data_IF_707348183607
#
_entry.id   IF_707348183607
#
_cell.length_a   1.000
_cell.length_b   1.000
_cell.length_c   1.000
_cell.angle_alpha   90.00
_cell.angle_beta   90.00
_cell.angle_gamma   90.00
#
_symmetry.space_group_name_H-M   'P 1'
#
loop_
_entity.id
_entity.type
_entity.pdbx_description
1 polymer ?
#
# COMPACT_ATOMS: atom_id res chain seq x y z
N UNK A 1 -5.10 -1.05 26.55
CA UNK A 1 -5.35 -0.72 24.88
C UNK A 1 -5.91 -1.77 23.96
N UNK A 2 -6.71 -2.34 23.29
CA UNK A 2 -6.89 -3.64 22.68
C UNK A 2 -5.76 -3.54 21.44
N UNK A 3 -4.89 -3.96 21.45
CA UNK A 3 -4.70 -4.49 19.97
C UNK A 3 -5.13 -4.81 18.69
N UNK A 4 -4.90 -3.68 18.31
CA UNK A 4 -6.09 -3.59 16.65
C UNK A 4 -5.57 -4.29 15.74
N UNK A 5 -4.10 -5.11 16.03
CA UNK A 5 -3.26 -5.17 14.66
C UNK A 5 -3.58 -7.07 13.94
N UNK A 6 -4.74 -7.10 14.50
CA UNK A 6 -5.16 -8.78 13.67
C UNK A 6 -6.45 -8.61 12.70
N UNK A 7 -6.72 -7.04 12.82
CA UNK A 7 -8.39 -7.24 12.18
C UNK A 7 -8.25 -8.21 10.26
N UNK A 8 -7.11 -7.65 9.57
CA UNK A 8 -6.81 -8.41 8.70
C UNK A 8 -6.58 -10.17 8.56
N UNK A 9 -6.39 -10.61 9.56
CA UNK A 9 -5.96 -12.17 9.52
C UNK A 9 -7.34 -13.19 9.79
N UNK A 10 -8.47 -12.35 9.79
CA UNK A 10 -9.92 -12.92 9.59
C UNK A 10 -10.76 -12.62 8.60
N UNK A 11 -9.65 -11.82 7.86
CA UNK A 11 -10.49 -11.61 6.63
C UNK A 11 -11.33 -12.44 5.11
N UNK A 12 -12.19 -12.74 5.02
CA UNK A 12 -12.56 -13.94 4.04
C UNK A 12 -12.25 -12.87 2.52
N UNK A 13 -10.93 -13.90 2.00
CA UNK A 13 -10.98 -13.42 0.58
C UNK A 13 -11.49 -14.20 -0.31
N UNK A 14 -12.38 -13.40 -1.00
CA UNK A 14 -13.33 -13.85 -2.11
C UNK A 14 -12.51 -14.13 -3.60
N UNK A 15 -13.01 -15.20 -4.14
CA UNK A 15 -12.58 -15.04 -5.87
C UNK A 15 -13.37 -13.87 -6.07
N UNK A 16 -12.87 -12.76 -6.58
CA UNK A 16 -13.91 -11.73 -7.29
C UNK A 16 -12.75 -11.79 -9.29
N UNK A 17 -11.78 -12.30 -9.00
CA UNK A 17 -10.86 -11.96 -9.86
C UNK A 17 -11.44 -12.47 -11.21
N UNK A 18 -12.33 -13.31 -11.36
CA UNK A 18 -12.86 -14.60 -12.24
C UNK A 18 -13.79 -13.41 -12.77
N UNK A 19 -14.41 -12.50 -11.93
CA UNK A 19 -15.87 -11.84 -12.15
C UNK A 19 -15.94 -10.66 -12.67
N UNK A 20 -13.94 -10.53 -12.60
CA UNK A 20 -13.71 -8.81 -13.26
C UNK A 20 -13.67 -8.95 -14.86
N UNK A 21 -14.18 -7.77 -15.33
CA UNK A 21 -14.00 -7.73 -17.38
C UNK A 21 -12.77 -6.64 -17.13
N UNK A 22 -12.78 -5.63 -15.92
CA UNK A 22 -11.21 -5.42 -16.11
C UNK A 22 -11.00 -4.47 -14.49
N UNK A 23 -9.99 -5.41 -14.18
CA UNK A 23 -9.62 -5.33 -12.70
C UNK A 23 -8.73 -4.31 -12.71
N UNK A 24 -8.08 -3.38 -13.23
CA UNK A 24 -7.68 -2.33 -12.90
C UNK A 24 -8.52 -1.14 -12.51
N UNK A 25 -9.89 -1.29 -13.89
CA UNK A 25 -11.09 -0.16 -13.64
C UNK A 25 -11.76 -0.48 -12.24
N UNK A 26 -11.88 -1.65 -12.05
CA UNK A 26 -12.66 -1.97 -10.95
C UNK A 26 -11.80 -1.62 -9.57
N UNK A 27 -10.70 -2.47 -9.51
CA UNK A 27 -10.09 -1.63 -8.21
C UNK A 27 -9.97 -0.17 -7.81
N UNK A 28 -9.79 0.46 -9.16
CA UNK A 28 -9.85 2.01 -8.94
C UNK A 28 -11.32 2.87 -8.50
N UNK A 29 -11.85 1.96 -8.86
CA UNK A 29 -13.80 2.57 -8.93
C UNK A 29 -14.40 1.84 -7.51
N UNK A 30 -13.35 1.22 -6.91
CA UNK A 30 -14.01 0.49 -5.58
C UNK A 30 -13.37 1.42 -4.65
N UNK A 31 -11.93 1.48 -4.78
CA UNK A 31 -11.31 3.31 -4.01
C UNK A 31 -11.99 4.27 -4.76
N UNK A 32 -12.46 4.77 -5.49
CA UNK A 32 -13.03 5.86 -5.72
C UNK A 32 -14.45 5.75 -4.66
N UNK A 33 -14.85 4.77 -4.70
CA UNK A 33 -16.30 4.81 -4.48
C UNK A 33 -16.54 5.22 -3.13
N UNK A 34 -15.46 4.09 -2.01
CA UNK A 34 -15.29 4.86 -0.78
C UNK A 34 -14.96 5.72 -0.45
N UNK A 35 -13.92 6.75 -0.84
CA UNK A 35 -13.62 7.86 -0.56
C UNK A 35 -14.69 9.30 -1.17
N UNK A 36 -15.69 8.87 -1.93
CA UNK A 36 -16.59 9.74 -1.95
C UNK A 36 -17.71 9.59 -1.38
N UNK A 37 -17.84 8.59 -1.19
CA UNK A 37 -18.90 8.36 -0.71
C UNK A 37 -19.49 8.15 0.72
N UNK A 38 -18.20 7.27 1.19
CA UNK A 38 -18.06 6.94 3.26
C UNK A 38 -16.91 8.28 3.51
N UNK A 39 -15.96 8.58 3.12
CA UNK A 39 -15.33 9.60 3.44
C UNK A 39 -15.74 11.14 2.77
N UNK A 40 -16.74 11.43 2.12
CA UNK A 40 -16.69 12.37 1.31
C UNK A 40 -15.96 13.44 0.49
N UNK A 41 -15.44 12.77 0.48
CA UNK A 41 -14.05 13.45 -0.86
C UNK A 41 -15.07 13.82 -2.06
N UNK A 42 -14.48 15.10 -2.57
CA UNK A 42 -15.12 15.72 -3.75
C UNK A 42 -13.81 15.75 -4.46
N UNK A 43 -13.37 14.70 -5.31
CA UNK A 43 -11.67 14.69 -6.25
C UNK A 43 -12.00 16.12 -7.12
N UNK A 44 -13.27 16.59 -7.83
CA UNK A 44 -13.44 17.24 -8.29
C UNK A 44 -13.50 18.84 -7.98
N UNK A 45 -14.21 18.96 -7.15
CA UNK A 45 -13.71 20.32 -6.06
C UNK A 45 -12.44 20.27 -5.51
N UNK A 46 -11.32 19.48 -5.14
CA UNK A 46 -10.23 19.34 -5.11
C UNK A 46 -8.91 19.72 -5.62
N UNK A 47 -9.83 19.26 -6.89
CA UNK A 47 -8.89 19.84 -7.79
C UNK A 47 -8.74 21.44 -8.10
N UNK A 48 -9.81 21.95 -7.75
CA UNK A 48 -10.54 23.94 -8.02
C UNK A 48 -9.20 23.80 -6.77
N UNK A 49 -8.80 23.75 -5.77
CA UNK A 49 -8.02 24.23 -4.42
C UNK A 49 -6.99 24.73 -5.11
N UNK A 50 -6.25 25.71 -4.25
CA UNK A 50 -4.88 26.16 -4.34
C UNK A 50 -3.82 24.71 -4.03
N UNK A 51 -3.02 24.97 -4.95
CA UNK A 51 -1.88 24.27 -3.90
C UNK A 51 -1.18 23.78 -2.80
N UNK A 52 -2.00 24.67 -2.03
CA UNK A 52 -1.47 24.72 -0.78
C UNK A 52 -2.62 23.73 0.00
N UNK A 53 -3.76 23.78 -0.34
CA UNK A 53 -4.88 23.04 -0.27
C UNK A 53 -4.48 21.70 -0.05
N UNK A 54 -4.42 21.49 -1.66
CA UNK A 54 -4.13 20.20 -2.37
C UNK A 54 -3.18 19.53 -1.82
N UNK A 55 -2.37 20.32 -1.37
CA UNK A 55 -1.51 19.30 -0.82
C UNK A 55 -1.43 18.88 0.22
N UNK A 56 -2.27 19.05 1.52
CA UNK A 56 -2.74 18.38 2.33
C UNK A 56 -3.30 17.28 2.26
N UNK A 57 -3.95 17.06 1.23
CA UNK A 57 -4.74 15.65 1.22
C UNK A 57 -3.55 15.14 0.91
N UNK A 58 -2.22 15.21 0.19
CA UNK A 58 -1.14 14.67 -0.25
C UNK A 58 -0.03 14.08 1.23
N UNK A 59 0.16 15.01 1.91
CA UNK A 59 0.49 14.98 3.05
C UNK A 59 -0.14 13.68 3.93
N UNK A 60 -1.54 13.71 3.92
CA UNK A 60 -2.18 12.77 4.78
C UNK A 60 -1.78 11.55 4.53
N UNK A 61 -2.24 11.32 2.88
CA UNK A 61 -1.91 10.25 2.36
C UNK A 61 -0.16 9.05 2.11
N UNK A 62 0.65 10.90 2.23
CA UNK A 62 1.80 10.34 2.47
C UNK A 62 2.17 9.73 4.19
N UNK A 63 1.95 10.14 5.22
CA UNK A 63 1.86 9.41 6.50
C UNK A 63 1.46 8.68 6.66
N UNK A 64 -0.09 8.32 5.51
CA UNK A 64 -0.30 6.52 6.15
C UNK A 64 0.14 6.12 5.54
N UNK A 65 0.67 5.92 4.10
CA UNK A 65 1.63 5.04 3.67
C UNK A 65 3.03 5.10 4.57
N UNK A 66 3.70 5.47 5.22
CA UNK A 66 4.25 5.51 6.03
C UNK A 66 4.20 5.05 7.26
N UNK A 67 2.85 4.63 7.95
CA UNK A 67 2.60 3.95 9.08
C UNK A 67 2.27 2.64 8.06
N UNK A 68 1.98 2.34 7.15
CA UNK A 68 1.69 1.20 6.40
C UNK A 68 2.91 0.42 6.57
N UNK A 69 4.13 1.07 5.58
CA UNK A 69 5.07 0.73 5.64
C UNK A 69 6.05 0.31 6.78
N UNK A 70 5.57 0.67 7.66
CA UNK A 70 6.74 0.59 9.27
C UNK A 70 5.86 -0.95 9.70
N UNK A 71 4.26 -1.00 9.05
CA UNK A 71 3.08 -2.59 9.91
C UNK A 71 3.84 -3.62 8.50
N UNK A 72 4.29 -3.55 7.49
CA UNK A 72 4.77 -4.17 6.44
C UNK A 72 5.98 -4.74 7.01
N UNK A 73 6.97 -4.16 7.25
CA UNK A 73 8.37 -4.35 7.83
C UNK A 73 7.78 -4.72 9.69
N UNK A 74 6.76 -4.40 10.31
CA UNK A 74 6.90 -5.55 11.09
C UNK A 74 6.11 -6.62 11.46
N UNK A 75 5.45 -6.83 9.95
CA UNK A 75 5.03 -8.22 9.38
C UNK A 75 6.16 -9.11 8.78
N UNK A 76 7.18 -8.77 8.61
CA UNK A 76 8.78 -9.37 7.93
C UNK A 76 9.70 -9.17 9.65
N UNK A 77 9.19 -9.07 10.66
CA UNK A 77 9.82 -9.37 11.75
C UNK A 77 10.42 -8.11 12.52
N UNK A 78 10.42 -7.07 11.70
CA UNK A 78 10.39 -4.67 12.28
C UNK A 78 11.79 -5.12 11.58
N UNK A 79 11.99 -3.64 11.80
CA UNK A 79 13.03 -2.70 11.26
C UNK A 79 13.68 -1.69 12.01
N UNK A 80 14.57 -1.44 11.51
CA UNK A 80 16.01 -0.71 12.36
C UNK A 80 15.39 0.92 12.89
N UNK A 81 13.65 0.92 13.11
CA UNK A 81 13.59 2.55 13.74
C UNK A 81 13.96 2.37 14.88
N UNK A 82 13.32 1.74 15.87
CA UNK A 82 13.91 1.40 17.17
C UNK A 82 12.42 0.94 17.46
N UNK A 83 11.52 0.80 17.29
CA UNK A 83 9.99 0.15 17.32
C UNK A 83 10.15 -1.22 17.13
N UNK A 84 9.59 -1.82 18.01
CA UNK A 84 9.55 -3.61 17.86
C UNK A 84 11.22 -3.86 18.09
N UNK A 85 11.10 -5.16 17.36
CA UNK A 85 12.22 -5.67 17.27
C UNK A 85 13.51 -5.65 15.82
N UNK A 86 14.08 -4.68 15.84
CA UNK A 86 14.81 -4.74 14.56
C UNK A 86 15.45 -5.80 14.50
N UNK A 87 15.24 -6.40 12.97
CA UNK A 87 16.13 -7.56 12.60
C UNK A 87 17.67 -7.52 13.03
N UNK A 88 18.30 -6.23 13.13
CA UNK A 88 19.28 -5.99 13.41
C UNK A 88 20.00 -6.57 14.57
N UNK A 89 18.62 -6.61 15.85
CA UNK A 89 19.15 -6.91 16.68
C UNK A 89 18.67 -8.92 17.29
N UNK A 90 20.06 -9.37 16.41
CA UNK A 90 19.29 -10.57 16.42
C UNK A 90 19.43 -11.55 18.01
N UNK A 91 19.63 -10.87 19.11
CA UNK A 91 19.63 -11.48 20.46
C UNK A 91 18.52 -11.11 21.41
N UNK A 92 17.90 -9.81 20.53
CA UNK A 92 16.27 -10.13 20.64
C UNK A 92 15.07 -11.02 20.27
N UNK A 93 14.41 -11.06 21.49
CA UNK A 93 13.05 -12.27 20.80
C UNK A 93 12.10 -10.87 19.78
N UNK A 94 11.49 -11.39 18.72
CA UNK A 94 11.17 -10.61 17.96
C UNK A 94 9.22 -10.81 18.83
N UNK A 95 8.83 -9.46 18.94
CA UNK A 95 7.66 -9.44 19.42
C UNK A 95 6.28 -9.88 18.82
N UNK A 96 6.71 -10.47 17.54
CA UNK A 96 6.15 -11.03 16.16
C UNK A 96 6.05 -12.63 16.14
N UNK A 97 7.04 -12.94 17.23
CA UNK A 97 7.71 -14.18 17.27
C UNK A 97 8.26 -14.49 16.25
N UNK A 98 8.86 -14.31 15.60
CA UNK A 98 9.40 -14.76 13.92
C UNK A 98 11.32 -14.45 14.14
N UNK A 99 11.45 -15.31 13.60
CA UNK A 99 13.36 -15.56 14.59
C UNK A 99 14.15 -14.51 13.44
N UNK A 100 14.89 -14.03 13.43
CA UNK A 100 15.90 -12.81 12.74
C UNK A 100 16.45 -13.94 11.40
N UNK A 101 16.63 -14.52 11.40
CA UNK A 101 17.02 -16.10 10.34
C UNK A 101 16.03 -17.21 9.74
N UNK A 102 14.97 -17.08 10.08
CA UNK A 102 13.81 -17.80 9.55
C UNK A 102 13.83 -17.08 7.99
N UNK A 103 13.47 -18.19 7.10
CA UNK A 103 13.43 -17.71 5.77
C UNK A 103 12.56 -17.29 5.35
N UNK A 104 11.96 -16.87 4.80
CA UNK A 104 10.30 -16.26 3.95
C UNK A 104 9.78 -17.37 3.59
N UNK A 105 10.23 -18.51 3.34
CA UNK A 105 9.58 -19.58 2.36
C UNK A 105 8.73 -20.52 4.15
N UNK A 106 9.26 -20.15 4.93
CA UNK A 106 8.85 -21.06 6.40
C UNK A 106 8.13 -19.67 7.29
N UNK A 107 7.65 -18.60 6.69
CA UNK A 107 6.89 -18.01 7.24
C UNK A 107 5.32 -18.29 7.25
N UNK A 108 4.25 -17.98 8.04
CA UNK A 108 3.10 -19.11 8.09
C UNK A 108 2.16 -18.62 7.09
N UNK A 109 1.03 -19.04 6.77
CA UNK A 109 0.19 -18.70 5.97
C UNK A 109 -0.63 -17.41 6.59
N UNK A 110 -0.52 -16.95 7.76
CA UNK A 110 -1.60 -16.13 8.53
C UNK A 110 -0.39 -14.93 8.22
N UNK A 111 1.11 -14.91 8.70
CA UNK A 111 1.83 -14.05 8.53
C UNK A 111 1.92 -13.12 7.34
N UNK A 112 2.04 -14.74 6.19
CA UNK A 112 2.21 -14.29 4.95
C UNK A 112 0.92 -13.52 4.03
N UNK A 113 -0.40 -13.72 4.92
CA UNK A 113 -1.89 -13.16 4.31
C UNK A 113 -1.40 -11.51 5.01
N UNK A 114 -1.17 -11.24 6.13
CA UNK A 114 -0.94 -10.13 6.93
C UNK A 114 0.02 -9.28 6.25
N UNK A 115 1.14 -9.52 5.84
CA UNK A 115 2.18 -8.96 4.94
C UNK A 115 2.03 -8.78 3.54
N UNK A 116 1.08 -9.50 3.02
CA UNK A 116 0.35 -8.59 1.89
C UNK A 116 -1.00 -7.68 2.20
N UNK A 117 -1.72 -7.75 2.85
CA UNK A 117 -2.92 -6.90 3.01
C UNK A 117 -1.97 -5.67 3.43
N UNK A 118 -0.79 -5.30 4.46
CA UNK A 118 -0.06 -4.38 4.62
C UNK A 118 0.12 -3.59 2.84
N UNK A 119 0.87 -4.30 1.90
CA UNK A 119 0.95 -3.88 0.76
C UNK A 119 -0.49 -3.30 0.17
N UNK A 120 -1.22 -4.07 0.33
CA UNK A 120 -2.73 -3.99 -0.38
C UNK A 120 -3.04 -2.04 0.40
N UNK A 121 -3.37 -1.67 1.35
CA UNK A 121 -3.47 -0.43 2.43
C UNK A 121 -2.25 0.51 1.90
N UNK A 122 -1.52 0.27 1.42
CA UNK A 122 -0.41 1.11 0.78
C UNK A 122 -0.88 1.33 -0.54
N UNK A 123 -1.39 0.06 -1.03
CA UNK A 123 -2.05 0.59 -3.04
C UNK A 123 -3.04 1.20 -2.49
N UNK A 124 -4.24 1.19 -1.52
CA UNK A 124 -5.02 2.31 -1.25
C UNK A 124 -4.56 3.65 -1.66
N UNK A 125 -3.75 3.81 -0.14
CA UNK A 125 -3.93 5.61 -0.20
C UNK A 125 -2.88 5.78 -1.82
N UNK A 126 -1.68 5.10 -2.45
CA UNK A 126 -1.44 5.11 -3.78
C UNK A 126 -2.64 5.77 -4.44
N UNK A 127 -3.81 4.89 -4.87
CA UNK A 127 -5.02 5.15 -5.71
C UNK A 127 -5.35 6.59 -4.98
N UNK A 128 -5.75 7.35 -3.94
CA UNK A 128 -6.50 8.30 -3.12
C UNK A 128 -5.49 9.16 -3.79
N UNK A 129 -4.10 9.22 -4.02
CA UNK A 129 -3.19 10.21 -4.51
C UNK A 129 -3.60 10.13 -6.01
N UNK A 130 -3.56 9.50 -6.74
CA UNK A 130 -3.70 9.07 -8.05
C UNK A 130 -5.36 9.61 -8.52
N UNK A 131 -6.28 9.43 -7.82
CA UNK A 131 -7.67 9.65 -8.22
C UNK A 131 -7.73 11.48 -7.90
N UNK A 132 -7.06 11.94 -6.67
CA UNK A 132 -7.18 13.19 -6.84
C UNK A 132 -6.55 14.10 -7.22
N UNK A 133 -5.20 13.55 -8.23
CA UNK A 133 -4.87 14.74 -9.66
C UNK A 133 -5.73 13.95 -10.94
N UNK A 134 -6.77 13.44 -10.78
CA UNK A 134 -7.54 13.20 -11.74
C UNK A 134 -7.22 11.91 -12.84
N UNK A 135 -6.09 11.11 -12.39
CA UNK A 135 -5.84 9.89 -13.07
C UNK A 135 -6.61 9.43 -13.54
N UNK A 136 -6.89 8.38 -14.47
CA UNK A 136 -7.86 7.90 -14.94
C UNK A 136 -6.63 6.20 -15.05
N UNK A 137 -7.66 5.14 -15.20
CA UNK A 137 -7.07 3.72 -15.28
C UNK A 137 -6.29 3.66 -16.29
N UNK A 138 -6.86 4.09 -17.53
CA UNK A 138 -6.04 4.39 -18.54
C UNK A 138 -5.04 5.39 -18.92
N UNK A 139 -5.06 5.69 -17.63
CA UNK A 139 -3.65 6.64 -17.88
C UNK A 139 -2.61 6.24 -16.92
N UNK A 140 -3.17 5.40 -15.70
CA UNK A 140 -1.96 4.81 -14.84
C UNK A 140 -1.70 4.20 -15.51
N UNK A 141 -2.44 3.14 -16.57
CA UNK A 141 -1.41 1.57 -17.68
C UNK A 141 -1.09 2.03 -18.50
N UNK A 142 -1.32 3.45 -19.72
CA UNK A 142 -0.66 3.78 -20.58
C UNK A 142 1.51 4.63 -19.15
N UNK A 143 0.49 5.29 -18.68
CA UNK A 143 1.64 5.96 -18.37
C UNK A 143 2.96 4.98 -17.36
N UNK A 144 2.22 3.75 -17.10
CA UNK A 144 3.37 2.51 -16.20
C UNK A 144 4.15 2.37 -17.50
N UNK A 145 3.09 1.64 -18.36
CA UNK A 145 3.88 0.98 -19.06
C UNK A 145 5.14 2.29 -20.03
N UNK A 146 4.66 3.28 -20.06
CA UNK A 146 5.99 3.88 -20.76
C UNK A 146 7.16 3.85 -19.95
N UNK A 147 6.64 4.81 -18.70
CA UNK A 147 7.77 4.35 -17.74
C UNK A 147 8.58 3.31 -17.68
N UNK A 148 7.91 2.14 -17.88
CA UNK A 148 8.75 0.68 -17.63
C UNK A 148 9.76 0.40 -19.19
N UNK A 149 9.30 1.22 -20.27
CA UNK A 149 9.82 1.14 -21.69
C UNK A 149 10.89 2.44 -21.23
N UNK A 150 11.04 3.12 -20.90
CA UNK A 150 12.30 4.05 -20.78
C UNK A 150 13.21 4.08 -19.31
N UNK A 151 12.58 2.97 -18.41
CA UNK A 151 13.42 2.52 -17.40
C UNK A 151 14.71 1.37 -18.55
N UNK A 152 14.03 0.42 -18.99
CA UNK A 152 14.92 -0.29 -19.89
C UNK A 152 15.89 0.40 -20.37
N UNK A 153 15.22 1.56 -21.02
CA UNK A 153 16.38 2.29 -21.91
C UNK A 153 17.99 3.29 -21.53
N UNK A 154 16.93 3.45 -20.31
CA UNK A 154 18.11 4.28 -19.05
C UNK A 154 19.28 2.93 -18.93
N UNK A 155 18.84 1.75 -18.47
CA UNK A 155 19.58 0.82 -18.38
C UNK A 155 20.91 0.51 -19.50
N UNK A 156 20.20 0.39 -20.75
CA UNK A 156 20.60 0.17 -21.84
C UNK A 156 21.96 1.14 -22.74
N UNK A 157 21.90 2.57 -21.61
CA UNK A 157 22.65 3.55 -21.64
C UNK A 157 23.55 3.61 -20.52
N UNK A 158 23.36 2.92 -19.77
CA UNK A 158 24.33 2.56 -18.71
C UNK A 158 24.42 4.06 -17.90
N UNK A 159 22.76 4.07 -17.48
CA UNK A 159 22.26 5.06 -16.04
C UNK A 159 22.56 4.34 -14.76
#
# INVERSE_FOLDING_TARGET
MANTDNECKDLVVEDLYSKSKNTLADLYNLQKDIQENVYGYDFEKMREMDLLQFREFFDWNYHAIQDELRETFDALGGISDGVGNAVWKPWKKDHTGKAPHMKFSDMSKNDLKELKMELIDIQHFLFNMMLAVGMTPEELFNYYFSKNAENRNRQKRGY
#
